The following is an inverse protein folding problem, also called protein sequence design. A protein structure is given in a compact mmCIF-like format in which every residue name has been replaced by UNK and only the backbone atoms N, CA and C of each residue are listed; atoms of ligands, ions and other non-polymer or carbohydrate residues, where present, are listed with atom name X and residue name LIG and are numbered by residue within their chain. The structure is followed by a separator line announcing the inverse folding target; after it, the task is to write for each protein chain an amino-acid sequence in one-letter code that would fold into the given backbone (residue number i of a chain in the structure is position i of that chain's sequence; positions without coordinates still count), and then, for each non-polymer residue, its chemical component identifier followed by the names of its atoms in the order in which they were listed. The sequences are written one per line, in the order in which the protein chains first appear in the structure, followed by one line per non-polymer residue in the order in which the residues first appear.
data_IF_567061324005
#
_entry.id   IF_567061324005
#
_cell.length_a   1.000
_cell.length_b   1.000
_cell.length_c   1.000
_cell.angle_alpha   90.00
_cell.angle_beta   90.00
_cell.angle_gamma   90.00
#
_symmetry.space_group_name_H-M   'P 1'
#
loop_
_entity.id
_entity.type
_entity.pdbx_description
1 polymer ?
#
# COMPACT_ATOMS: atom_id res chain seq x y z
N UNK A 1 -7.00 20.85 -9.60
CA UNK A 1 -7.02 21.34 -8.39
C UNK A 1 -5.70 21.36 -8.31
N UNK A 2 -4.41 21.86 -7.47
CA UNK A 2 -3.53 21.79 -6.45
C UNK A 2 -3.49 20.48 -6.03
N UNK A 3 -2.59 19.53 -6.16
CA UNK A 3 -2.27 18.12 -5.34
C UNK A 3 -1.59 18.45 -4.14
N UNK A 4 -2.56 17.60 -2.95
CA UNK A 4 -1.66 18.21 -1.80
C UNK A 4 -0.70 16.66 -1.86
N UNK A 5 0.71 17.93 -1.21
CA UNK A 5 1.92 17.67 -1.26
C UNK A 5 2.52 17.00 0.41
N UNK A 6 2.94 15.82 0.43
CA UNK A 6 3.18 15.14 2.15
C UNK A 6 4.75 14.35 2.05
N UNK A 7 5.34 14.64 2.61
CA UNK A 7 6.66 14.00 2.65
C UNK A 7 6.31 12.31 2.91
N UNK A 8 5.25 12.04 4.04
CA UNK A 8 5.26 10.47 4.03
C UNK A 8 4.05 10.58 3.84
N UNK A 9 3.29 9.12 3.50
CA UNK A 9 1.81 8.46 3.49
C UNK A 9 1.92 7.30 3.35
N UNK A 10 0.80 7.00 4.35
CA UNK A 10 0.23 5.71 4.67
C UNK A 10 -0.95 5.28 5.07
N UNK A 11 -1.07 3.63 4.23
CA UNK A 11 -2.66 3.06 3.70
C UNK A 11 -2.40 2.01 4.64
N UNK A 12 -3.37 1.53 4.97
CA UNK A 12 -3.88 0.23 5.98
C UNK A 12 -4.91 -0.86 5.37
N UNK A 13 -5.28 -1.98 5.59
CA UNK A 13 -6.30 -2.65 5.78
C UNK A 13 -7.25 -1.92 4.55
N UNK A 14 -6.88 -2.00 3.38
CA UNK A 14 -7.64 -1.61 2.00
C UNK A 14 -8.67 -2.77 1.57
N UNK A 15 -8.23 -4.28 2.05
CA UNK A 15 -8.98 -5.05 0.98
C UNK A 15 -8.88 -5.42 -0.07
N UNK A 16 -7.93 -5.05 -1.46
CA UNK A 16 -8.81 -5.16 -2.37
C UNK A 16 -9.01 -6.81 -2.74
N UNK A 17 -10.24 -7.07 -3.13
CA UNK A 17 -10.90 -8.63 -3.47
C UNK A 17 -12.02 -8.55 -1.93
N UNK A 18 -12.14 -7.52 -1.54
CA UNK A 18 -13.38 -7.87 -0.24
C UNK A 18 -14.38 -7.19 -0.96
N UNK A 19 -15.81 -7.19 -0.92
CA UNK A 19 -16.61 -6.76 -1.43
C UNK A 19 -17.45 -5.48 -1.04
N UNK A 20 -16.88 -5.15 0.13
CA UNK A 20 -17.23 -3.89 0.46
C UNK A 20 -16.02 -2.66 0.20
N UNK A 21 -14.50 -2.93 0.08
CA UNK A 21 -13.34 -2.04 -0.71
C UNK A 21 -14.10 -1.02 -1.38
N UNK A 22 -13.56 0.40 -0.88
CA UNK A 22 -13.96 1.44 -0.92
C UNK A 22 -13.29 2.20 -1.73
N UNK A 23 -12.91 1.32 -3.01
CA UNK A 23 -11.81 1.27 -4.30
C UNK A 23 -11.52 2.92 -4.96
N UNK A 24 -13.10 3.48 -4.32
CA UNK A 24 -13.24 4.76 -5.42
C UNK A 24 -12.50 5.91 -4.78
N UNK A 25 -12.95 5.98 -3.19
CA UNK A 25 -12.44 6.93 -2.38
C UNK A 25 -10.63 6.65 -3.02
N UNK A 26 -10.40 5.60 -2.86
CA UNK A 26 -8.80 5.22 -2.78
C UNK A 26 -8.34 5.85 -3.91
N UNK A 27 -8.78 5.62 -4.93
CA UNK A 27 -8.26 6.36 -6.95
C UNK A 27 -8.41 7.74 -5.95
N UNK A 28 -9.63 8.40 -6.15
CA UNK A 28 -9.59 9.76 -5.55
C UNK A 28 -8.24 10.37 -5.00
N UNK A 29 -7.99 9.69 -3.84
CA UNK A 29 -7.25 10.06 -2.83
C UNK A 29 -5.56 10.14 -3.59
N UNK A 30 -5.51 8.25 -4.03
CA UNK A 30 -4.10 8.60 -4.81
C UNK A 30 -4.06 9.46 -6.03
N UNK A 31 -4.98 9.83 -6.78
CA UNK A 31 -4.91 11.18 -7.53
C UNK A 31 -4.64 12.26 -7.20
N UNK A 32 -5.21 13.00 -5.79
CA UNK A 32 -5.26 14.18 -5.23
C UNK A 32 -3.83 14.69 -4.36
N UNK A 33 -2.91 12.84 -4.52
CA UNK A 33 -1.84 13.07 -3.38
C UNK A 33 -0.33 12.66 -4.02
N UNK A 34 0.33 13.65 -3.43
CA UNK A 34 1.94 14.08 -3.99
C UNK A 34 2.41 13.59 -2.62
N UNK A 35 3.63 12.42 -2.87
CA UNK A 35 4.60 12.31 -1.77
C UNK A 35 5.94 11.92 -2.06
N UNK A 36 6.65 11.80 -1.47
CA UNK A 36 8.30 11.22 -1.03
C UNK A 36 8.33 10.06 -0.85
N UNK A 37 7.26 9.01 0.08
CA UNK A 37 7.09 7.72 0.73
C UNK A 37 5.98 7.52 0.48
N UNK A 38 5.42 6.43 0.20
CA UNK A 38 4.09 5.74 0.54
C UNK A 38 4.45 4.56 1.15
N UNK A 39 3.56 4.29 2.50
CA UNK A 39 3.91 3.39 3.08
C UNK A 39 2.49 2.39 3.01
N UNK A 40 1.99 1.35 2.14
CA UNK A 40 1.61 0.08 2.01
C UNK A 40 1.52 -0.59 3.22
N UNK A 41 1.07 -0.45 4.67
CA UNK A 41 1.13 -1.43 5.87
C UNK A 41 0.17 -2.09 6.19
N UNK A 42 0.28 -3.46 5.60
CA UNK A 42 -0.71 -4.10 5.59
C UNK A 42 -1.89 -4.52 4.66
N UNK A 43 -2.55 -5.21 4.58
CA UNK A 43 -3.97 -6.07 4.44
C UNK A 43 -4.45 -5.38 2.78
N UNK A 44 -3.49 -5.29 1.97
CA UNK A 44 -3.76 -3.91 0.35
C UNK A 44 -4.98 -4.95 0.21
N UNK A 45 -4.53 -6.67 0.08
CA UNK A 45 -4.97 -7.37 -0.87
C UNK A 45 -5.86 -8.27 0.04
N UNK A 46 -6.76 -9.01 -0.22
CA UNK A 46 -7.50 -9.96 0.96
C UNK A 46 -7.68 -11.42 -0.16
N UNK A 47 -6.27 -11.57 0.10
CA UNK A 47 -6.53 -12.66 -0.48
C UNK A 47 -6.94 -13.89 0.13
N UNK A 48 -7.77 -14.18 1.24
CA UNK A 48 -8.66 -14.89 1.67
C UNK A 48 -9.74 -14.32 1.51
N UNK A 49 -10.99 -13.52 1.30
CA UNK A 49 -11.72 -12.84 0.33
C UNK A 49 -11.51 -13.67 -0.88
N UNK A 50 -10.92 -13.51 -1.48
CA UNK A 50 -10.81 -14.04 -3.21
C UNK A 50 -10.67 -15.59 -2.83
N UNK A 51 -10.21 -15.86 -2.15
CA UNK A 51 -10.31 -17.50 -2.01
C UNK A 51 -11.47 -18.39 -1.60
N UNK A 52 -12.22 -17.24 -1.00
CA UNK A 52 -13.93 -17.51 -0.84
C UNK A 52 -14.98 -16.89 -1.74
N UNK A 53 -14.79 -16.98 -2.83
CA UNK A 53 -15.13 -16.44 -3.91
C UNK A 53 -15.42 -15.04 -4.05
N UNK A 54 -14.41 -13.98 -3.55
CA UNK A 54 -14.35 -12.46 -3.69
C UNK A 54 -14.18 -12.17 -5.24
N UNK A 55 -14.16 -10.94 -5.22
CA UNK A 55 -14.09 -10.61 -6.82
C UNK A 55 -13.38 -9.42 -7.00
N UNK A 56 -12.79 -9.56 -8.00
CA UNK A 56 -11.75 -8.51 -8.71
C UNK A 56 -12.44 -7.89 -10.03
N UNK A 57 -13.01 -6.46 -8.82
CA UNK A 57 -13.32 -5.73 -10.25
C UNK A 57 -12.22 -4.43 -10.88
N UNK A 58 -13.07 -3.88 -12.27
CA UNK A 58 -11.32 -3.56 -12.98
C UNK A 58 -11.11 -2.30 -12.11
N UNK A 59 -12.05 -1.88 -11.27
CA UNK A 59 -11.02 -0.72 -9.72
C UNK A 59 -9.88 -1.51 -9.09
N UNK A 60 -10.01 -2.39 -8.96
CA UNK A 60 -8.67 -3.52 -7.96
C UNK A 60 -7.26 -3.23 -9.29
N UNK A 61 -7.40 -3.41 -9.93
CA UNK A 61 -6.49 -3.31 -10.79
C UNK A 61 -6.02 -2.14 -11.38
N UNK A 62 -6.80 -0.58 -11.18
CA UNK A 62 -6.77 0.68 -11.50
C UNK A 62 -6.11 1.03 -9.94
N UNK A 63 -6.04 0.34 -8.95
CA UNK A 63 -5.29 0.87 -7.40
C UNK A 63 -4.30 0.27 -7.80
N UNK A 64 -4.03 -0.90 -8.23
CA UNK A 64 -2.45 -1.53 -8.34
C UNK A 64 -1.95 -0.51 -9.45
N UNK A 65 -2.15 -0.30 -10.31
CA UNK A 65 -1.42 0.36 -11.74
C UNK A 65 -1.43 1.84 -10.85
N UNK A 66 -2.12 2.61 -10.07
CA UNK A 66 -1.64 3.82 -9.70
C UNK A 66 -0.84 3.41 -8.79
N UNK A 67 -0.63 2.68 -7.80
CA UNK A 67 0.52 2.15 -6.98
C UNK A 67 1.77 2.43 -8.36
N UNK A 68 1.92 1.57 -8.67
CA UNK A 68 2.97 1.14 -9.36
C UNK A 68 3.47 2.34 -10.57
N UNK A 69 2.60 3.23 -10.54
CA UNK A 69 2.79 4.53 -11.20
C UNK A 69 3.44 5.45 -10.81
N UNK A 70 3.08 5.67 -9.25
CA UNK A 70 3.71 6.51 -8.15
C UNK A 70 5.39 6.10 -8.27
N UNK A 71 5.01 4.72 -8.02
CA UNK A 71 6.85 4.16 -7.75
C UNK A 71 7.57 4.48 -9.03
N UNK A 72 6.90 4.23 -10.10
CA UNK A 72 7.39 4.57 -11.49
C UNK A 72 8.04 5.78 -12.05
N UNK A 73 7.29 7.16 -10.89
CA UNK A 73 6.98 8.54 -11.00
C UNK A 73 8.36 9.15 -9.73
N UNK A 74 8.97 7.89 -9.47
CA UNK A 74 10.17 8.15 -8.08
C UNK A 74 9.68 8.47 -6.57
N UNK A 75 8.49 7.98 -6.25
CA UNK A 75 7.74 7.88 -4.79
C UNK A 75 8.17 6.04 -4.33
N UNK A 76 8.93 6.26 -3.20
CA UNK A 76 9.09 5.56 -2.90
C UNK A 76 8.12 4.56 -1.94
N UNK A 77 7.55 3.35 -2.44
CA UNK A 77 6.65 2.58 -2.05
C UNK A 77 7.15 1.52 -1.43
N UNK A 78 7.08 1.29 0.00
CA UNK A 78 7.41 0.43 0.78
C UNK A 78 5.70 -0.09 0.82
N UNK A 79 6.19 -1.48 1.11
CA UNK A 79 4.78 -2.29 1.27
C UNK A 79 4.98 -3.05 2.74
N UNK A 80 4.66 -3.21 3.73
CA UNK A 80 4.73 -4.17 4.62
C UNK A 80 3.49 -5.02 5.19
N UNK A 81 3.94 -6.47 4.14
CA UNK A 81 2.22 -7.47 4.32
C UNK A 81 2.13 -7.32 5.94
N UNK A 82 0.82 -7.42 6.06
CA UNK A 82 -0.46 -8.18 6.96
C UNK A 82 -0.98 -9.80 6.60
N UNK A 83 -1.89 -10.20 7.83
CA UNK A 83 -2.13 -11.46 7.45
C UNK A 83 -3.03 -11.93 6.63
N UNK A 84 -3.97 -11.11 5.33
CA UNK A 84 -4.92 -11.56 4.76
C UNK A 84 -4.19 -11.12 3.31
N UNK A 85 -2.63 -10.77 3.54
CA UNK A 85 -1.85 -10.61 1.86
C UNK A 85 -0.41 -11.59 2.68
N UNK A 86 -0.34 -12.64 3.82
CA UNK A 86 0.61 -12.69 4.29
C UNK A 86 1.53 -13.75 2.81
N UNK A 87 1.08 -13.83 1.71
CA UNK A 87 1.40 -14.76 0.56
C UNK A 87 2.66 -13.69 -0.13
N UNK A 88 2.34 -12.40 0.21
CA UNK A 88 3.07 -11.20 0.18
C UNK A 88 4.84 -11.69 1.06
N UNK A 89 5.10 -12.04 1.98
CA UNK A 89 5.59 -12.03 2.32
C UNK A 89 7.06 -13.43 2.41
N UNK A 90 6.59 -14.32 1.04
CA UNK A 90 7.40 -14.71 0.37
C UNK A 90 8.70 -14.17 -0.55
N UNK A 91 8.08 -13.27 -0.59
CA UNK A 91 9.05 -11.77 -1.32
C UNK A 91 9.66 -10.70 -0.92
N UNK A 92 9.76 -11.09 0.94
CA UNK A 92 10.35 -9.86 1.58
C UNK A 92 11.90 -9.76 1.28
N UNK A 93 12.24 -8.64 0.89
CA UNK A 93 13.51 -8.22 0.63
C UNK A 93 13.59 -8.16 -0.83
N UNK A 94 12.49 -7.97 -1.79
CA UNK A 94 12.25 -7.72 -2.80
C UNK A 94 12.24 -6.49 -3.76
N UNK A 95 12.44 -5.63 -4.77
CA UNK A 95 11.92 -4.68 -5.29
C UNK A 95 10.88 -5.26 -6.26
N UNK A 96 9.40 -5.64 -6.40
CA UNK A 96 8.48 -5.96 -7.28
C UNK A 96 7.98 -4.51 -7.78
N UNK A 97 8.26 -4.44 -9.18
CA UNK A 97 7.78 -3.43 -9.89
C UNK A 97 7.98 -1.96 -9.32
N UNK A 98 8.89 -1.44 -8.89
CA UNK A 98 9.49 -0.54 -7.79
C UNK A 98 8.73 -0.53 -6.53
N UNK A 99 8.26 -1.44 -5.95
CA UNK A 99 7.98 -2.03 -4.23
C UNK A 99 8.82 -2.35 -4.04
N UNK A 100 8.51 -1.75 -2.67
CA UNK A 100 9.80 -2.23 -1.37
C UNK A 100 9.00 -3.08 -0.75
N UNK A 101 9.52 -4.64 -0.59
CA UNK A 101 8.47 -5.42 -0.04
C UNK A 101 9.67 -6.23 1.61
N UNK A 102 9.01 -5.43 2.62
CA UNK A 102 9.84 -5.43 3.95
C UNK A 102 8.97 -6.17 5.16
N UNK A 103 9.75 -6.96 6.11
CA UNK A 103 8.94 -7.30 7.37
C UNK A 103 8.54 -5.70 8.32
N UNK A 104 8.93 -5.00 8.08
CA UNK A 104 8.94 -3.74 8.92
C UNK A 104 9.70 -2.40 8.87
N UNK A 105 9.34 -1.48 8.66
CA UNK A 105 10.22 -0.12 8.33
C UNK A 105 10.53 0.83 9.44
N UNK A 106 11.56 1.25 9.61
CA UNK A 106 11.92 2.22 10.37
C UNK A 106 11.85 3.75 9.73
N UNK A 107 10.46 4.79 10.10
CA UNK A 107 10.49 6.18 9.31
C UNK A 107 11.01 6.72 10.33
N UNK A 108 11.59 7.99 9.79
CA UNK A 108 12.33 9.17 10.05
C UNK A 108 11.80 10.26 9.91
N UNK A 109 10.74 10.74 11.26
CA UNK A 109 10.23 12.12 10.81
C UNK A 109 11.04 13.33 10.89
N UNK A 110 10.33 14.43 10.42
CA UNK A 110 11.19 15.81 9.78
C UNK A 110 11.89 16.67 11.46
N UNK A 111 10.93 16.04 12.76
CA UNK A 111 12.06 16.67 13.56
C UNK A 111 12.46 15.31 14.44
N UNK A 112 13.34 14.47 13.62
CA UNK A 112 14.48 13.35 14.40
C UNK A 112 13.37 12.24 14.98
N UNK A 113 12.63 11.74 15.58
CA UNK A 113 12.03 10.67 15.61
C UNK A 113 11.96 9.65 14.90
N UNK A 114 12.07 8.12 15.68
CA UNK A 114 12.41 7.34 15.20
C UNK A 114 10.73 6.59 15.13
N UNK A 115 9.87 5.80 13.99
CA UNK A 115 8.79 5.50 14.16
C UNK A 115 9.34 3.96 13.62
N UNK A 116 8.79 2.89 14.21
CA UNK A 116 8.73 1.65 14.04
C UNK A 116 7.40 1.59 12.98
N UNK A 117 7.15 0.97 11.83
CA UNK A 117 5.98 0.83 11.03
C UNK A 117 6.10 -0.49 10.76
N UNK A 118 5.50 -1.43 11.47
CA UNK A 118 4.34 -2.81 10.99
C UNK A 118 3.13 -2.85 10.82
N UNK A 119 2.70 -3.76 10.48
CA UNK A 119 0.65 -3.95 9.86
C UNK A 119 0.65 -4.30 11.96
N UNK A 120 1.20 -5.03 12.68
CA UNK A 120 0.45 -5.31 14.53
C UNK A 120 -0.22 -6.52 14.15
N UNK A 121 0.04 -7.74 13.72
CA UNK A 121 -1.09 -8.75 13.36
C UNK A 121 0.14 -9.56 14.15
N UNK A 122 1.77 -9.35 14.45
CA UNK A 122 2.59 -10.46 15.23
C UNK A 122 2.30 -9.82 16.73
#
# INVERSE_FOLDING_TARGET
MQPYRYRAVWLSDVHLGFKDCKVQFLLDFLEVVECERLYLVGDLIDFWSLRKGGRWPAGHGRVLKSLLAKAGQGVRVIYIPGNHDEVARDYLGLLVGGVELVAEYEHHTADGRRFLVTHGDE
#
